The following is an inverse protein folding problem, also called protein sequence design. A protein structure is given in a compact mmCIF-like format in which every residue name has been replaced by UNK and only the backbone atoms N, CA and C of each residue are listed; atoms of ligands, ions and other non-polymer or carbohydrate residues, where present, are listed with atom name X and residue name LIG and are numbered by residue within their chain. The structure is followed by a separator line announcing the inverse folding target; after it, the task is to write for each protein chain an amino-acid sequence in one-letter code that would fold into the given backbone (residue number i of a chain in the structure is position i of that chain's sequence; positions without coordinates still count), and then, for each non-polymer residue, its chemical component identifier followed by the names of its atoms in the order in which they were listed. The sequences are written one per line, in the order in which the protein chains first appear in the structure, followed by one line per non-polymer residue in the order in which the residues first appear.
data_IF_819387179340
#
_entry.id   IF_819387179340
#
_cell.length_a   1.000
_cell.length_b   1.000
_cell.length_c   1.000
_cell.angle_alpha   90.00
_cell.angle_beta   90.00
_cell.angle_gamma   90.00
#
_symmetry.space_group_name_H-M   'P 1'
#
loop_
_entity.id
_entity.type
_entity.pdbx_description
1 polymer ?
#
# COMPACT_ATOMS: atom_id res chain seq x y z
N UNK A 1 5.25 -0.88 11.90
CA UNK A 1 3.77 -1.31 11.85
C UNK A 1 3.30 -0.77 10.28
N UNK A 2 3.76 -2.01 9.38
CA UNK A 2 4.06 -1.61 8.27
C UNK A 2 2.75 -2.64 7.61
N UNK A 3 2.77 -3.45 8.41
CA UNK A 3 1.27 -4.68 7.73
C UNK A 3 0.59 -4.34 8.91
N UNK A 4 -0.74 -4.08 8.08
CA UNK A 4 -1.90 -4.08 8.94
C UNK A 4 -3.41 -4.92 8.42
N UNK A 5 -3.56 -5.63 9.24
CA UNK A 5 -4.89 -7.05 9.19
C UNK A 5 -6.11 -6.15 8.20
N UNK A 6 -6.80 -6.51 7.61
CA UNK A 6 -8.09 -5.78 7.16
C UNK A 6 -9.29 -6.72 7.64
N UNK A 7 -9.58 -7.65 6.40
CA UNK A 7 -10.45 -8.48 6.77
C UNK A 7 -10.37 -9.92 5.98
N UNK A 8 -11.05 -11.02 5.99
CA UNK A 8 -11.41 -12.07 5.14
C UNK A 8 -9.98 -12.44 4.95
N UNK A 9 -8.81 -12.46 5.93
CA UNK A 9 -6.88 -13.04 5.08
C UNK A 9 -6.38 -11.95 4.41
N UNK A 10 -7.26 -10.93 4.61
CA UNK A 10 -6.51 -9.52 3.33
C UNK A 10 -5.54 -8.81 4.59
N UNK A 11 -4.61 -8.72 4.53
CA UNK A 11 -3.13 -7.72 4.88
C UNK A 11 -2.95 -6.77 3.65
N UNK A 12 -2.80 -5.40 4.52
CA UNK A 12 -2.28 -4.13 3.52
C UNK A 12 -0.53 -3.92 4.05
N UNK A 13 0.15 -3.79 3.24
CA UNK A 13 1.28 -3.28 3.56
C UNK A 13 1.19 -2.08 3.29
N UNK A 14 2.06 -0.83 3.84
CA UNK A 14 2.20 0.41 3.75
C UNK A 14 3.69 0.83 3.91
N UNK A 15 4.18 0.82 2.05
CA UNK A 15 5.71 0.99 2.57
C UNK A 15 5.81 2.71 1.63
N UNK A 16 6.51 3.55 2.38
CA UNK A 16 6.88 4.77 2.09
C UNK A 16 8.53 4.70 1.02
N UNK A 17 8.68 5.51 0.07
CA UNK A 17 9.73 5.25 -0.70
C UNK A 17 9.93 6.26 -1.53
N UNK A 18 11.02 7.33 -1.80
CA UNK A 18 11.22 8.91 -2.48
C UNK A 18 10.07 9.28 -2.29
N UNK A 19 9.26 9.72 -1.01
CA UNK A 19 8.26 10.63 -0.82
C UNK A 19 6.68 9.97 -1.45
N UNK A 20 6.51 8.32 -2.31
CA UNK A 20 5.74 8.06 -2.58
C UNK A 20 5.53 7.09 -1.53
N UNK A 21 3.76 6.91 -0.91
CA UNK A 21 3.17 6.06 -0.68
C UNK A 21 2.71 4.61 -1.28
N UNK A 22 3.65 3.50 -1.26
CA UNK A 22 2.87 2.22 -1.76
C UNK A 22 2.07 1.81 -0.79
N UNK A 23 1.00 0.99 -1.41
CA UNK A 23 0.08 -0.04 -0.74
C UNK A 23 -0.24 -1.01 -0.83
N UNK A 24 0.28 -2.12 -0.84
CA UNK A 24 0.30 -3.89 -1.02
C UNK A 24 -0.91 -4.45 -0.32
N UNK A 25 -1.51 -5.08 -0.93
CA UNK A 25 -2.52 -5.61 -0.18
C UNK A 25 -1.86 -7.32 -0.75
N UNK A 26 -2.24 -8.14 0.58
CA UNK A 26 -1.79 -9.69 -0.04
C UNK A 26 -3.05 -10.62 0.74
N UNK A 27 -2.92 -12.10 0.37
CA UNK A 27 -3.08 -12.83 0.90
C UNK A 27 -2.40 -14.39 1.71
N UNK A 28 -2.68 -14.96 2.77
CA UNK A 28 -1.57 -15.92 2.44
C UNK A 28 -2.75 -17.01 2.08
N UNK A 29 -2.06 -17.67 0.87
CA UNK A 29 -2.43 -19.30 0.55
C UNK A 29 -1.25 -20.18 0.51
N UNK A 30 -2.29 -20.87 1.93
CA UNK A 30 -1.04 -22.30 2.59
C UNK A 30 -0.01 -20.92 2.81
N UNK A 31 1.31 -21.28 2.29
CA UNK A 31 2.41 -21.11 2.46
C UNK A 31 3.11 -20.24 1.71
N UNK A 32 1.97 -19.55 0.60
CA UNK A 32 2.48 -18.77 -0.35
C UNK A 32 1.45 -17.45 0.14
N UNK A 33 2.63 -16.44 -0.32
CA UNK A 33 2.39 -15.12 -0.04
C UNK A 33 1.43 -14.36 -1.82
N UNK A 34 0.18 -14.82 -1.74
CA UNK A 34 -0.98 -14.19 -3.39
C UNK A 34 -1.01 -12.22 -2.65
N UNK A 35 -0.43 -11.65 -3.95
CA UNK A 35 0.24 -10.49 -4.22
C UNK A 35 -1.01 -9.60 -4.93
N UNK A 36 -2.10 -9.52 -4.77
CA UNK A 36 -3.28 -8.75 -5.12
C UNK A 36 -3.14 -6.89 -5.49
N UNK A 37 -2.41 -6.65 -6.80
CA UNK A 37 -2.13 -6.04 -7.48
C UNK A 37 -3.16 -4.69 -7.43
N UNK A 38 -3.55 -4.19 -6.60
CA UNK A 38 -4.60 -3.17 -6.83
C UNK A 38 -3.65 -1.97 -6.44
N UNK A 39 -2.51 -1.77 -6.55
CA UNK A 39 -1.62 -0.76 -6.05
C UNK A 39 -1.51 0.30 -7.02
N UNK A 40 -2.65 1.73 -5.59
CA UNK A 40 -2.39 3.11 -6.51
C UNK A 40 -1.69 3.83 -6.02
N UNK A 41 -0.89 4.57 -6.42
CA UNK A 41 -0.41 5.80 -6.07
C UNK A 41 -1.07 6.70 -5.77
N UNK A 42 -0.42 7.38 -4.41
CA UNK A 42 -1.27 8.46 -3.64
C UNK A 42 -0.84 9.82 -4.48
N UNK A 43 -1.48 10.13 -5.29
CA UNK A 43 -0.62 11.36 -5.68
C UNK A 43 -0.07 12.12 -4.65
N UNK A 44 0.45 12.86 -4.36
CA UNK A 44 1.45 13.76 -3.33
C UNK A 44 0.91 15.62 -3.74
N UNK A 45 0.13 15.95 -2.70
CA UNK A 45 -0.19 17.54 -3.06
C UNK A 45 0.40 18.21 -3.48
N UNK A 46 0.54 18.88 -4.76
CA UNK A 46 1.40 19.78 -5.03
C UNK A 46 1.05 21.06 -4.79
N UNK A 47 1.56 22.02 -3.97
CA UNK A 47 1.38 23.16 -3.33
C UNK A 47 1.86 23.51 -4.44
N UNK A 48 0.85 24.64 -5.38
CA UNK A 48 1.21 26.02 -5.89
C UNK A 48 2.07 27.04 -5.13
N UNK A 49 3.41 27.26 -5.40
CA UNK A 49 3.81 28.62 -4.87
C UNK A 49 2.88 29.24 -4.67
N UNK A 50 2.26 30.07 -3.54
CA UNK A 50 1.52 31.35 -3.31
C UNK A 50 2.78 32.50 -4.68
N UNK A 51 1.62 33.16 -5.15
CA UNK A 51 2.05 34.33 -6.52
C UNK A 51 2.42 35.42 -5.29
#
# INVERSE_FOLDING_TARGET
KFIKYLRDEVYELRMEYAGNIYRVFFIFDYDKIVVLFNGFQKKHKRHLPEK
#
